data_IF_110497688355
#
_entry.id   IF_110497688355
#
_cell.length_a   1.000
_cell.length_b   1.000
_cell.length_c   1.000
_cell.angle_alpha   90.00
_cell.angle_beta   90.00
_cell.angle_gamma   90.00
#
_symmetry.space_group_name_H-M   'P 1'
#
loop_
_entity.id
_entity.type
_entity.pdbx_description
1 polymer ?
#
# COMPACT_ATOMS: atom_id res chain seq x y z
N UNK A 1 -31.26 -5.12 3.41
CA UNK A 1 -30.74 -6.56 3.59
C UNK A 1 -29.74 -7.10 3.02
N UNK A 2 -29.03 -6.46 0.98
CA UNK A 2 -27.57 -7.03 0.91
C UNK A 2 -27.19 -5.73 2.23
N UNK A 3 -26.66 -4.69 2.45
CA UNK A 3 -25.74 -4.01 3.36
C UNK A 3 -25.80 -4.49 4.42
N UNK A 4 -27.37 -4.87 5.10
CA UNK A 4 -26.41 -5.50 6.37
C UNK A 4 -25.63 -6.77 6.59
N UNK A 5 -25.78 -7.96 5.25
CA UNK A 5 -25.02 -8.88 5.46
C UNK A 5 -23.28 -8.25 5.42
N UNK A 6 -23.53 -7.35 4.35
CA UNK A 6 -21.87 -6.35 4.60
C UNK A 6 -21.16 -6.00 5.83
N UNK A 7 -22.16 -5.50 6.68
CA UNK A 7 -21.45 -5.39 8.40
C UNK A 7 -21.82 -5.87 9.14
N UNK A 8 -22.21 -7.27 8.80
CA UNK A 8 -22.08 -8.47 10.02
C UNK A 8 -20.57 -8.63 9.76
N UNK A 9 -20.01 -9.15 8.12
CA UNK A 9 -19.08 -9.58 7.75
C UNK A 9 -17.81 -8.80 8.00
N UNK A 10 -18.25 -7.60 8.54
CA UNK A 10 -16.92 -6.29 8.63
C UNK A 10 -17.05 -6.59 10.23
N UNK A 11 -18.42 -6.61 10.88
CA UNK A 11 -17.97 -7.08 12.54
C UNK A 11 -17.35 -8.26 12.75
N UNK A 12 -17.51 -9.47 11.88
CA UNK A 12 -16.78 -10.67 12.09
C UNK A 12 -15.08 -10.85 11.98
N UNK A 13 -14.85 -9.30 11.37
CA UNK A 13 -13.44 -9.23 10.77
C UNK A 13 -12.48 -9.19 12.49
N UNK A 14 -13.13 -8.80 13.48
CA UNK A 14 -13.11 -8.47 14.91
C UNK A 14 -13.00 -10.08 15.46
N UNK A 15 -13.29 -11.02 14.91
CA UNK A 15 -13.34 -12.55 16.16
C UNK A 15 -11.97 -12.67 15.66
N UNK A 16 -11.25 -13.83 16.69
CA UNK A 16 -10.33 -14.22 16.36
C UNK A 16 -10.53 -15.48 15.49
N UNK A 17 -11.31 -16.32 15.84
CA UNK A 17 -11.91 -17.62 14.87
C UNK A 17 -11.83 -17.22 13.74
N UNK A 18 -12.85 -16.34 13.06
CA UNK A 18 -13.25 -16.22 11.55
C UNK A 18 -12.64 -14.88 10.94
N UNK A 19 -11.81 -14.62 11.67
CA UNK A 19 -11.56 -12.67 11.04
C UNK A 19 -11.11 -12.67 9.84
N UNK A 20 -9.93 -14.09 9.61
CA UNK A 20 -9.38 -13.84 8.38
C UNK A 20 -9.91 -14.50 7.33
N UNK A 21 -11.17 -15.65 7.52
CA UNK A 21 -12.45 -15.99 6.68
C UNK A 21 -13.32 -14.89 6.37
N UNK A 22 -13.69 -13.85 7.40
CA UNK A 22 -14.05 -12.75 7.08
C UNK A 22 -13.89 -12.08 5.93
N UNK A 23 -12.32 -11.50 5.91
CA UNK A 23 -11.44 -10.96 5.30
C UNK A 23 -11.75 -11.50 4.01
N UNK A 24 -11.35 -13.04 3.54
CA UNK A 24 -11.78 -13.84 2.45
C UNK A 24 -12.71 -13.52 1.74
N UNK A 25 -13.74 -13.84 2.74
CA UNK A 25 -15.56 -12.90 2.25
C UNK A 25 -15.51 -11.84 1.19
N UNK A 26 -15.01 -10.80 2.10
CA UNK A 26 -14.61 -9.90 1.75
C UNK A 26 -14.02 -9.90 0.24
N UNK A 27 -12.96 -10.08 -0.01
CA UNK A 27 -12.00 -10.62 -1.05
C UNK A 27 -12.99 -11.68 -2.62
N UNK A 28 -13.75 -12.30 -2.11
CA UNK A 28 -14.88 -13.10 -2.75
C UNK A 28 -15.96 -12.08 -3.53
N UNK A 29 -16.26 -11.50 -2.69
CA UNK A 29 -17.45 -10.17 -2.78
C UNK A 29 -16.66 -9.39 -4.04
N UNK A 30 -15.70 -8.89 -3.88
CA UNK A 30 -15.21 -7.76 -5.04
C UNK A 30 -14.53 -8.35 -6.44
N UNK A 31 -13.76 -9.93 -5.89
CA UNK A 31 -13.55 -10.23 -6.83
C UNK A 31 -14.29 -10.94 -8.29
N UNK A 32 -13.82 -11.43 -9.64
CA UNK A 32 -14.66 -11.29 -10.47
C UNK A 32 -14.97 -12.68 -10.33
N UNK A 33 -16.06 -13.49 -10.51
CA UNK A 33 -16.64 -14.80 -10.58
C UNK A 33 -16.67 -15.55 -11.91
N UNK A 34 -16.23 -16.58 -12.04
CA UNK A 34 -16.51 -17.38 -13.27
C UNK A 34 -18.52 -17.85 -13.60
N UNK A 35 -18.90 -17.87 -12.54
CA UNK A 35 -20.61 -18.25 -11.82
C UNK A 35 -21.49 -16.98 -12.02
N UNK A 36 -21.40 -15.80 -11.30
CA UNK A 36 -22.00 -15.05 -11.43
C UNK A 36 -21.65 -13.68 -12.51
N UNK A 37 -21.64 -13.64 -13.44
CA UNK A 37 -21.30 -12.88 -14.71
C UNK A 37 -22.94 -12.56 -15.57
N UNK A 38 -22.67 -11.21 -15.94
CA UNK A 38 -23.05 -11.23 -17.22
C UNK A 38 -23.51 -12.77 -18.55
N UNK A 39 -22.63 -12.87 -18.77
CA UNK A 39 -22.25 -14.29 -19.86
C UNK A 39 -23.18 -15.50 -19.68
N UNK A 40 -23.51 -15.61 -17.59
CA UNK A 40 -24.28 -16.24 -17.62
C UNK A 40 -25.78 -16.08 -17.12
N UNK A 41 -26.50 -14.21 -17.79
CA UNK A 41 -27.42 -13.88 -17.51
C UNK A 41 -27.69 -13.26 -16.21
N UNK A 42 -26.84 -13.40 -15.09
CA UNK A 42 -26.67 -12.50 -13.98
C UNK A 42 -26.91 -11.15 -14.20
N UNK A 43 -27.73 -10.50 -13.84
CA UNK A 43 -27.65 -9.03 -13.33
C UNK A 43 -26.28 -8.50 -12.51
N UNK A 44 -25.67 -7.69 -13.17
CA UNK A 44 -24.30 -7.51 -12.37
C UNK A 44 -24.17 -5.79 -12.66
N UNK A 45 -24.22 -5.26 -11.53
CA UNK A 45 -24.05 -3.43 -11.77
C UNK A 45 -22.57 -3.06 -11.63
N UNK A 46 -22.49 -2.57 -12.65
CA UNK A 46 -20.96 -2.22 -13.01
C UNK A 46 -20.04 -1.60 -11.47
N UNK A 47 -21.04 -0.72 -11.22
CA UNK A 47 -20.17 0.02 -9.58
C UNK A 47 -20.23 -0.78 -8.41
N UNK A 48 -20.78 -1.56 -8.38
CA UNK A 48 -20.97 -2.32 -6.98
C UNK A 48 -19.64 -2.91 -6.59
N UNK A 49 -18.65 -2.83 -6.89
CA UNK A 49 -17.04 -3.03 -5.85
C UNK A 49 -16.95 -1.60 -5.47
N UNK A 50 -17.25 0.20 -5.91
CA UNK A 50 -17.11 1.32 -5.74
C UNK A 50 -17.96 1.19 -4.38
N UNK A 51 -19.41 0.67 -4.97
CA UNK A 51 -20.68 0.51 -3.51
C UNK A 51 -19.80 -0.07 -2.31
N UNK A 52 -19.08 -1.13 -2.85
CA UNK A 52 -18.49 -2.22 -1.23
C UNK A 52 -17.62 -1.61 -0.56
N UNK A 53 -16.90 -0.65 -1.45
CA UNK A 53 -15.82 0.05 -0.95
C UNK A 53 -15.84 1.41 -0.12
N UNK A 54 -17.28 2.45 -0.57
CA UNK A 54 -18.02 3.28 0.59
C UNK A 54 -18.56 2.92 1.51
N UNK A 55 -19.41 1.35 1.56
CA UNK A 55 -19.84 0.93 2.78
C UNK A 55 -18.85 0.72 3.87
N UNK A 56 -17.88 -0.36 3.36
CA UNK A 56 -16.83 -0.98 4.55
C UNK A 56 -15.41 0.17 5.32
N UNK A 57 -15.45 1.03 3.80
CA UNK A 57 -14.05 1.93 4.36
C UNK A 57 -13.80 2.24 5.31
N UNK A 58 -15.50 3.27 5.59
CA UNK A 58 -15.73 3.96 7.19
C UNK A 58 -16.09 3.28 8.40
N UNK A 59 -15.89 1.86 8.31
CA UNK A 59 -16.01 0.50 9.49
C UNK A 59 -14.62 0.17 9.84
N UNK A 60 -13.20 0.11 8.59
CA UNK A 60 -12.19 -0.52 8.54
C UNK A 60 -11.43 0.90 9.32
N UNK A 61 -11.78 1.95 9.18
CA UNK A 61 -11.20 3.41 9.47
C UNK A 61 -11.40 3.11 11.01
N UNK A 62 -12.27 2.94 11.81
CA UNK A 62 -12.69 2.89 13.31
C UNK A 62 -12.21 1.61 13.85
N UNK A 63 -11.50 0.69 13.21
CA UNK A 63 -11.50 -1.42 13.63
C UNK A 63 -10.16 -0.64 14.25
N UNK A 64 -9.71 -2.00 15.14
CA UNK A 64 -8.66 -2.16 15.87
C UNK A 64 -7.54 -2.08 15.10
N UNK A 65 -7.65 -2.41 13.69
CA UNK A 65 -6.26 -2.06 12.59
C UNK A 65 -5.40 -3.65 12.61
N UNK A 66 -6.43 -5.03 13.20
CA UNK A 66 -5.68 -6.24 12.97
C UNK A 66 -5.97 -6.89 12.02
N UNK A 67 -4.80 -7.69 11.71
CA UNK A 67 -4.40 -8.15 9.92
C UNK A 67 -5.69 -8.45 9.27
N UNK A 68 -6.82 -9.33 9.76
CA UNK A 68 -7.90 -9.58 8.85
C UNK A 68 -8.58 -7.95 8.35
N UNK A 69 -8.74 -7.07 9.30
CA UNK A 69 -9.16 -5.17 8.86
C UNK A 69 -8.05 -4.99 7.71
N UNK A 70 -6.49 -4.96 7.75
CA UNK A 70 -5.41 -4.45 6.70
C UNK A 70 -6.00 -5.24 5.60
N UNK A 71 -6.62 -6.67 5.29
CA UNK A 71 -6.25 -7.73 4.74
C UNK A 71 -7.68 -7.25 3.81
N UNK A 72 -8.94 -7.14 4.30
CA UNK A 72 -10.20 -6.52 3.91
C UNK A 72 -9.69 -5.04 2.95
N UNK A 73 -8.56 -3.96 3.59
CA UNK A 73 -8.26 -3.35 3.20
C UNK A 73 -7.72 -3.44 1.54
N UNK A 74 -6.87 -4.15 1.69
CA UNK A 74 -5.62 -4.90 0.02
C UNK A 74 -7.06 -5.23 -0.68
N UNK A 75 -7.91 -5.83 -0.46
CA UNK A 75 -8.65 -6.47 -1.30
C UNK A 75 -9.38 -5.50 -2.05
N UNK A 76 -9.83 -4.58 -1.13
CA UNK A 76 -11.10 -3.42 -1.53
C UNK A 76 -10.11 -2.62 -1.99
N UNK A 77 -8.70 -1.81 -2.34
CA UNK A 77 -7.85 -1.16 -2.94
C UNK A 77 -7.42 -1.90 -4.48
N UNK A 78 -7.68 -3.27 -4.14
CA UNK A 78 -7.43 -3.86 -5.42
C UNK A 78 -8.64 -3.78 -6.37
N UNK A 79 -9.77 -3.86 -5.96
CA UNK A 79 -10.66 -3.82 -6.50
C UNK A 79 -11.36 -2.90 -7.37
N UNK A 80 -10.71 -1.66 -6.66
CA UNK A 80 -11.36 -0.05 -6.81
C UNK A 80 -10.42 0.51 -7.78
N UNK A 81 -10.90 1.37 -8.66
CA UNK A 81 -9.86 2.53 -9.43
C UNK A 81 -8.80 3.47 -8.61
N UNK A 82 -7.86 3.91 -8.97
CA UNK A 82 -7.07 4.43 -8.47
C UNK A 82 -7.74 6.11 -8.01
N UNK A 83 -8.79 6.49 -9.02
CA UNK A 83 -10.13 7.60 -8.71
C UNK A 83 -11.07 7.61 -7.61
N UNK A 84 -11.15 6.11 -7.27
CA UNK A 84 -12.08 5.88 -6.07
C UNK A 84 -11.30 6.36 -4.86
N UNK A 85 -10.00 5.36 -4.51
CA UNK A 85 -9.55 5.48 -3.13
C UNK A 85 -9.21 6.75 -3.08
N UNK A 86 -8.06 7.21 -3.63
CA UNK A 86 -7.56 8.34 -3.86
C UNK A 86 -8.09 9.18 -3.16
N UNK A 87 -9.66 9.64 -3.13
CA UNK A 87 -10.55 10.70 -1.87
C UNK A 87 -10.58 10.17 -0.33
N UNK A 88 -10.14 9.04 -0.68
CA UNK A 88 -10.27 8.14 1.30
C UNK A 88 -9.06 8.49 2.06
N UNK A 89 -7.79 8.54 0.91
CA UNK A 89 -6.24 8.54 1.12
C UNK A 89 -5.81 8.73 2.90
N UNK A 90 -6.51 9.94 3.25
CA UNK A 90 -6.16 10.62 3.95
C UNK A 90 -7.03 9.54 5.12
N UNK A 91 -7.67 9.30 5.35
CA UNK A 91 -8.67 8.68 6.59
C UNK A 91 -8.07 7.01 6.47
N UNK A 92 -7.77 6.07 5.24
CA UNK A 92 -6.87 4.66 5.06
C UNK A 92 -5.36 5.04 5.72
N UNK A 93 -4.68 6.06 5.80
CA UNK A 93 -2.95 6.40 5.91
C UNK A 93 -3.08 5.46 6.95
N UNK A 94 -3.51 5.91 8.59
CA UNK A 94 -2.99 4.61 9.17
C UNK A 94 -2.93 3.28 9.02
N UNK A 95 -4.36 2.76 8.05
CA UNK A 95 -4.32 1.28 7.82
C UNK A 95 -3.06 0.67 7.07
N UNK A 96 -2.78 1.75 5.98
CA UNK A 96 -1.67 1.43 5.11
C UNK A 96 -0.49 1.40 5.83
N UNK A 97 -0.11 2.56 6.45
CA UNK A 97 0.90 2.56 7.19
C UNK A 97 1.23 1.33 8.43
N UNK A 98 0.14 1.25 8.92
CA UNK A 98 0.30 -0.35 9.90
C UNK A 98 0.40 -1.43 9.44
N UNK A 99 0.17 -1.90 7.99
CA UNK A 99 0.13 -2.97 6.76
C UNK A 99 1.28 -3.40 6.93
N UNK A 100 2.49 -2.01 6.69
CA UNK A 100 3.66 -2.26 6.19
C UNK A 100 4.43 -2.97 7.69
N UNK A 101 3.91 -2.93 8.03
CA UNK A 101 4.88 -3.78 9.66
C UNK A 101 4.19 -5.05 10.02
N UNK A 102 3.60 -5.55 8.77
CA UNK A 102 3.32 -7.32 9.00
C UNK A 102 4.11 -7.75 7.80
N UNK A 103 4.07 -9.44 7.77
CA UNK A 103 4.78 -10.15 7.24
C UNK A 103 4.16 -10.41 5.72
N UNK A 104 2.83 -10.51 5.46
CA UNK A 104 2.05 -11.17 4.49
C UNK A 104 2.37 -10.62 3.00
N UNK A 105 2.95 -11.36 2.09
CA UNK A 105 3.76 -10.94 0.98
C UNK A 105 2.50 -10.06 0.40
N UNK A 106 1.47 -10.79 -0.02
CA UNK A 106 0.19 -10.15 -0.80
C UNK A 106 -0.42 -8.85 -0.15
N UNK A 107 -0.76 -8.48 1.10
CA UNK A 107 -1.15 -7.55 1.47
C UNK A 107 0.16 -6.54 1.52
N UNK A 108 1.44 -6.71 1.90
CA UNK A 108 2.46 -5.92 1.68
C UNK A 108 2.76 -5.46 0.11
N UNK A 109 2.68 -6.17 -0.50
CA UNK A 109 2.81 -6.18 -1.81
C UNK A 109 1.46 -4.97 -2.36
N UNK A 110 0.29 -4.96 -1.90
CA UNK A 110 -0.85 -4.39 -2.94
C UNK A 110 -0.45 -2.47 -1.86
N UNK A 111 -0.29 -2.96 -0.59
CA UNK A 111 -0.24 -1.78 0.28
C UNK A 111 0.76 -0.92 0.12
N UNK A 112 2.00 -1.45 -0.35
CA UNK A 112 3.28 -0.99 -1.04
C UNK A 112 3.08 -0.30 -2.72
N UNK A 113 2.18 -1.09 -3.31
CA UNK A 113 1.40 -0.34 -4.79
C UNK A 113 1.08 0.55 -4.59
N UNK A 114 -0.24 0.53 -3.88
CA UNK A 114 -0.88 1.65 -3.49
C UNK A 114 0.17 3.34 -3.03
N UNK A 115 0.99 3.37 -1.98
CA UNK A 115 1.76 3.84 -1.47
C UNK A 115 2.63 4.18 -2.67
N UNK A 116 3.13 3.23 -3.78
CA UNK A 116 3.66 3.76 -4.73
C UNK A 116 3.24 4.84 -5.34
N UNK A 117 1.62 4.55 -6.05
CA UNK A 117 1.04 5.48 -7.07
C UNK A 117 0.74 6.30 -6.89
N UNK A 118 0.57 6.51 -4.90
CA UNK A 118 0.23 8.31 -4.64
C UNK A 118 1.21 8.72 -4.28
N UNK A 119 2.57 8.03 -4.42
CA UNK A 119 3.95 8.86 -4.24
C UNK A 119 4.35 9.21 -5.59
N UNK A 120 3.99 8.56 -6.14
CA UNK A 120 4.28 8.57 -8.14
C UNK A 120 3.40 10.00 -8.51
N UNK A 121 2.31 10.33 -8.20
CA UNK A 121 1.49 11.46 -7.91
C UNK A 121 2.06 12.66 -7.81
N UNK A 122 3.02 12.75 -6.66
CA UNK A 122 3.04 14.23 -5.77
C UNK A 122 2.20 14.02 -4.73
N UNK A 123 1.40 13.71 -4.56
CA UNK A 123 0.08 13.31 -3.52
C UNK A 123 1.13 14.64 -2.33
N UNK A 124 0.28 15.97 -2.21
CA UNK A 124 0.58 16.31 -0.91
C UNK A 124 0.54 15.72 0.24
N UNK A 125 -0.89 14.93 0.16
CA UNK A 125 -1.43 13.85 1.78
C UNK A 125 -0.07 13.33 1.64
N UNK A 126 0.66 12.63 1.06
CA UNK A 126 2.09 11.85 1.82
C UNK A 126 3.08 12.43 2.03
N UNK A 127 3.00 14.08 1.53
CA UNK A 127 4.66 14.80 1.92
C UNK A 127 4.59 14.76 3.77
N UNK A 128 3.09 14.83 4.57
CA UNK A 128 3.32 14.64 5.79
C UNK A 128 3.58 13.46 6.31
N UNK A 129 3.38 12.06 5.55
CA UNK A 129 3.94 11.15 6.24
C UNK A 129 5.35 10.64 6.06
N UNK A 130 6.51 11.46 5.18
CA UNK A 130 7.85 11.16 4.55
C UNK A 130 8.68 10.27 6.30
N UNK A 131 8.09 10.98 7.15
CA UNK A 131 9.09 10.74 8.49
C UNK A 131 8.81 9.31 8.65
N UNK A 132 7.62 9.27 8.32
CA UNK A 132 6.92 8.14 8.37
C UNK A 132 7.28 6.18 7.76
N UNK A 133 7.11 6.81 6.38
CA UNK A 133 7.42 6.09 5.14
C UNK A 133 8.48 5.62 4.84
N UNK A 134 9.62 6.30 5.52
CA UNK A 134 11.04 6.21 4.51
C UNK A 134 11.31 5.32 5.57
N UNK A 135 11.04 5.19 6.78
CA UNK A 135 11.90 4.06 7.27
C UNK A 135 11.29 3.17 7.21
N UNK A 136 10.15 2.97 7.08
CA UNK A 136 9.34 1.68 7.10
C UNK A 136 9.88 1.07 5.21
N UNK A 137 10.34 1.96 4.16
CA UNK A 137 10.41 1.59 3.39
C UNK A 137 12.04 0.79 3.16
N UNK A 138 12.65 1.37 3.68
CA UNK A 138 14.28 1.44 4.42
C UNK A 138 14.13 -0.17 4.96
N UNK A 139 13.56 -0.50 5.94
CA UNK A 139 13.36 -1.40 6.74
C UNK A 139 12.90 -2.90 5.55
N UNK A 140 11.57 -2.86 5.00
CA UNK A 140 11.39 -3.73 3.80
C UNK A 140 12.26 -3.94 2.78
N UNK A 141 12.87 -3.09 1.90
CA UNK A 141 13.62 -2.85 1.14
C UNK A 141 15.16 -3.53 1.74
N UNK A 142 15.69 -4.06 2.83
CA UNK A 142 16.91 -4.75 3.25
C UNK A 142 16.01 -6.03 3.59
N UNK A 143 14.78 -5.65 4.27
CA UNK A 143 14.68 -7.08 5.47
C UNK A 143 13.44 -8.18 4.74
N UNK A 144 12.84 -7.57 4.23
CA UNK A 144 11.66 -8.34 3.37
C UNK A 144 11.94 -9.63 2.63
N UNK A 145 10.97 -11.00 3.17
CA UNK A 145 11.94 -12.08 2.59
C UNK A 145 11.23 -11.79 0.79
N UNK A 146 10.39 -11.18 0.80
CA UNK A 146 9.95 -11.15 -0.88
C UNK A 146 10.48 -10.56 -1.46
N UNK A 147 11.25 -11.02 -2.37
CA UNK A 147 12.15 -9.85 -3.75
C UNK A 147 10.77 -8.71 -4.56
N UNK A 148 9.71 -9.16 -4.61
CA UNK A 148 8.57 -8.01 -5.22
C UNK A 148 8.81 -6.75 -4.15
N UNK A 149 8.54 -7.27 -2.92
CA UNK A 149 8.28 -6.26 -1.86
C UNK A 149 9.73 -5.27 -1.95
N UNK A 150 10.69 -5.80 -1.85
CA UNK A 150 12.21 -5.11 -1.76
C UNK A 150 12.19 -4.10 -2.97
N UNK A 151 11.79 -4.45 -4.10
CA UNK A 151 11.69 -3.88 -5.21
C UNK A 151 11.02 -2.42 -5.04
N UNK A 152 9.47 -2.85 -4.63
CA UNK A 152 8.46 -1.63 -4.73
C UNK A 152 9.03 -0.90 -3.41
N UNK A 153 9.46 -1.26 -2.47
CA UNK A 153 9.87 -0.25 -1.43
C UNK A 153 11.26 0.36 -1.78
N UNK A 154 12.16 0.58 -2.43
CA UNK A 154 13.49 0.55 -3.17
C UNK A 154 12.59 2.17 -4.08
N UNK A 155 11.81 1.38 -4.91
CA UNK A 155 10.67 2.41 -6.02
C UNK A 155 10.00 3.10 -4.73
N UNK A 156 9.30 3.21 -4.09
CA UNK A 156 8.48 3.87 -3.17
C UNK A 156 10.12 5.16 -2.66
N UNK A 157 11.01 4.66 -1.87
CA UNK A 157 12.13 5.53 -1.82
C UNK A 157 12.61 6.40 -2.74
N UNK A 158 12.83 6.17 -4.07
CA UNK A 158 13.02 6.86 -5.08
C UNK A 158 11.39 7.82 -5.48
N UNK A 159 10.72 8.00 -5.24
CA UNK A 159 9.38 8.60 -5.58
C UNK A 159 9.29 9.67 -4.01
N UNK A 160 9.74 8.98 -3.02
CA UNK A 160 9.77 10.58 -1.89
C UNK A 160 10.60 11.43 -2.81
N UNK A 161 11.65 11.28 -3.24
CA UNK A 161 12.56 12.25 -4.04
C UNK A 161 11.92 13.63 -4.53
N UNK A 162 10.16 13.17 -5.08
CA UNK A 162 9.58 14.07 -5.82
C UNK A 162 9.05 15.50 -4.93
N UNK A 163 9.61 15.34 -3.82
CA UNK A 163 8.72 16.11 -2.41
C UNK A 163 9.69 16.75 -2.06
N UNK A 164 9.82 18.28 -1.82
CA UNK A 164 10.67 19.32 -1.33
C UNK A 164 11.78 18.59 -0.24
N UNK A 165 12.87 19.12 -1.08
CA UNK A 165 14.43 19.02 -0.25
C UNK A 165 14.50 18.93 1.24
N UNK A 166 13.82 20.02 1.62
CA UNK A 166 13.91 20.76 3.09
C UNK A 166 13.28 19.41 3.79
N UNK A 167 12.32 18.44 3.50
CA UNK A 167 11.85 17.28 4.17
C UNK A 167 12.40 16.36 4.03
N UNK A 168 13.28 16.03 3.28
CA UNK A 168 14.12 14.41 2.77
C UNK A 168 15.23 15.36 3.19
N UNK A 169 15.77 16.10 3.48
CA UNK A 169 17.56 16.11 3.64
C UNK A 169 17.43 15.60 5.23
N UNK A 170 16.89 15.82 6.45
CA UNK A 170 17.26 14.89 7.86
C UNK A 170 16.96 13.19 7.69
N UNK A 171 16.35 12.84 6.50
CA UNK A 171 16.71 11.25 6.08
C UNK A 171 17.84 10.94 5.13
N UNK A 172 18.77 11.56 4.53
CA UNK A 172 19.58 11.51 3.20
C UNK A 172 20.44 10.35 3.54
N UNK A 173 21.23 10.98 5.50
CA UNK A 173 22.31 9.81 5.52
C UNK A 173 21.89 8.79 5.66
N UNK A 174 20.73 8.68 6.81
CA UNK A 174 20.20 6.99 6.97
C UNK A 174 20.23 6.13 5.59
N UNK A 175 19.74 6.70 5.22
CA UNK A 175 18.70 6.33 3.52
C UNK A 175 20.43 5.79 2.74
N UNK A 176 20.88 7.26 2.88
CA UNK A 176 22.22 6.83 1.48
C UNK A 176 23.35 5.26 2.10
N UNK A 177 23.31 5.31 3.88
CA UNK A 177 24.04 4.22 4.44
C UNK A 177 23.50 3.26 4.21
N UNK A 178 21.85 2.44 4.68
CA UNK A 178 20.82 1.82 4.65
C UNK A 178 21.07 1.32 3.62
N UNK A 179 20.68 1.86 2.44
CA UNK A 179 20.37 1.51 0.99
C UNK A 179 22.07 1.04 0.55
N UNK A 180 23.32 0.91 1.13
CA UNK A 180 24.49 0.38 0.91
C UNK A 180 24.25 -1.12 1.12
N UNK A 181 23.62 -1.65 1.88
CA UNK A 181 23.24 -2.93 1.96
C UNK A 181 22.39 -3.18 1.11
N UNK A 182 21.58 -2.69 0.66
CA UNK A 182 20.63 -3.47 -0.65
C UNK A 182 21.55 -3.24 -1.91
N UNK A 183 22.81 -3.02 -2.04
CA UNK A 183 23.59 -3.26 -3.07
C UNK A 183 24.17 -4.53 -3.44
N UNK A 184 24.26 -5.68 -2.00
CA UNK A 184 24.55 -6.84 -1.64
C UNK A 184 23.51 -8.00 -1.89
N UNK A 185 22.15 -6.97 -2.13
CA UNK A 185 21.05 -7.99 -2.49
C UNK A 185 21.71 -9.96 -2.87
N UNK A 186 21.21 -10.56 -3.00
CA UNK A 186 21.33 -12.27 -3.13
C UNK A 186 20.66 -11.58 -4.86
N UNK A 187 19.55 -11.02 -5.57
CA UNK A 187 18.86 -10.48 -6.50
C UNK A 187 19.70 -9.27 -7.19
N UNK A 188 19.95 -9.67 -8.33
CA UNK A 188 20.20 -8.72 -9.65
C UNK A 188 19.25 -7.82 -9.47
N UNK A 189 17.86 -7.80 -9.76
CA UNK A 189 17.14 -7.07 -9.90
C UNK A 189 16.89 -5.84 -8.98
N UNK A 190 16.90 -6.62 -7.64
CA UNK A 190 16.95 -5.60 -6.49
C UNK A 190 18.41 -5.13 -6.33
N UNK A 191 19.53 -5.05 -6.64
CA UNK A 191 20.42 -4.44 -6.49
C UNK A 191 20.72 -3.74 -7.82
N UNK A 192 20.08 -3.50 -8.80
CA UNK A 192 19.49 -2.53 -10.08
C UNK A 192 19.07 -1.53 -9.28
N UNK A 193 17.60 -2.09 -8.97
CA UNK A 193 16.88 -0.88 -8.21
C UNK A 193 17.35 0.25 -6.53
N UNK A 194 18.00 -0.67 -6.04
CA UNK A 194 18.71 -0.39 -4.74
C UNK A 194 20.03 0.92 -5.43
N UNK A 195 21.01 0.39 -6.42
CA UNK A 195 21.99 1.11 -6.97
C UNK A 195 21.36 2.52 -7.52
N UNK A 196 19.91 2.51 -8.41
CA UNK A 196 19.79 3.41 -9.41
C UNK A 196 19.12 4.44 -7.85
N UNK A 197 18.03 3.88 -6.52
CA UNK A 197 17.99 4.41 -5.64
C UNK A 197 18.75 5.28 -5.00
N UNK A 198 19.90 5.02 -4.59
CA UNK A 198 20.99 5.67 -3.93
C UNK A 198 21.79 6.60 -4.45
N UNK A 199 21.72 6.23 -6.32
CA UNK A 199 22.60 7.33 -6.30
C UNK A 199 21.40 8.29 -6.77
N UNK A 200 20.21 8.69 -6.76
CA UNK A 200 19.38 9.82 -6.30
C UNK A 200 19.39 10.26 -4.98
N UNK A 201 19.05 9.65 -4.30
CA UNK A 201 19.84 10.07 -2.75
C UNK A 201 21.03 10.55 -2.55
N UNK A 202 21.74 9.95 -3.31
CA UNK A 202 23.08 10.90 -2.88
C UNK A 202 23.21 12.89 -3.19
N UNK A 203 22.54 12.59 -5.00
CA UNK A 203 22.46 13.78 -5.27
C UNK A 203 21.34 14.90 -4.25
N UNK A 204 20.93 14.37 -3.69
CA UNK A 204 19.73 14.80 -3.14
C UNK A 204 20.55 16.19 -2.18
N UNK A 205 19.97 17.73 -2.81
CA UNK A 205 20.59 18.99 -2.45
C UNK A 205 21.98 19.34 -2.78
N UNK A 206 22.00 18.70 -3.69
CA UNK A 206 23.29 18.50 -4.55
C UNK A 206 22.68 20.14 -5.45
N UNK A 207 23.85 21.11 -5.79
CA UNK A 207 23.25 22.23 -7.05
C UNK A 207 23.11 21.24 -8.01
N UNK A 208 21.54 21.69 -8.47
CA UNK A 208 21.33 21.39 -10.16
C UNK A 208 21.82 22.21 -11.14
N UNK A 209 22.58 22.30 -12.48
CA UNK A 209 23.08 23.26 -13.28
C UNK A 209 22.43 23.84 -13.96
N UNK A 210 20.73 23.82 -13.06
CA UNK A 210 19.43 24.87 -13.46
C UNK A 210 19.73 25.61 -12.37
N UNK A 211 20.02 26.68 -12.19
CA UNK A 211 19.76 27.50 -11.28
C UNK A 211 20.53 29.00 -11.95
#
# INVERSE_FOLDING_TARGET
HMNQWLYQLVELLDSEEVGSAAAEGIHLIVSDSEWLDERNHCEVRLLYRQRVFHLVIPCLVRSKHRLPHLSALAYLLQAVPHSVYVHHIKQVMPLLVKSLDTEGEELLRTVLQTLVSLLATSNALLQDHVDTLVPRFLHLARHSAFMQVRIVALQGLCNCLKYSPISLLPHKQQVVLELAHCLDDKKRLVRKEAARTRSKWYLLGAPTEES
#
